data_IF_626688320529
#
_entry.id   IF_626688320529
#
_cell.length_a   1.000
_cell.length_b   1.000
_cell.length_c   1.000
_cell.angle_alpha   90.00
_cell.angle_beta   90.00
_cell.angle_gamma   90.00
#
_symmetry.space_group_name_H-M   'P 1'
#
loop_
_entity.id
_entity.type
_entity.pdbx_description
1 polymer ?
#
# COMPACT_ATOMS: atom_id res chain seq x y z
N UNK A 1 -8.93 38.04 -3.59
CA UNK A 1 -8.79 36.67 -4.32
C UNK A 1 -7.59 36.17 -4.01
N UNK A 2 -8.24 34.55 -4.05
CA UNK A 2 -6.61 34.16 -3.15
C UNK A 2 -6.00 32.90 -4.45
N UNK A 3 -4.74 33.29 -5.09
CA UNK A 3 -4.32 32.99 -5.76
C UNK A 3 -3.57 31.17 -4.99
N UNK A 4 -4.07 30.09 -5.20
CA UNK A 4 -3.43 28.85 -4.59
C UNK A 4 -2.32 28.27 -5.50
N UNK A 5 -0.98 28.67 -5.20
CA UNK A 5 -0.05 27.86 -5.53
C UNK A 5 0.53 26.62 -4.75
N UNK A 6 0.39 25.52 -5.53
CA UNK A 6 0.93 23.94 -5.15
C UNK A 6 1.91 24.02 -5.86
N UNK A 7 3.44 24.00 -4.25
CA UNK A 7 4.56 22.87 -4.51
C UNK A 7 3.77 21.70 -3.58
N UNK A 8 4.29 20.49 -4.71
CA UNK A 8 4.19 19.15 -3.95
C UNK A 8 3.81 18.60 -2.40
N UNK A 9 4.32 19.79 -1.58
CA UNK A 9 4.67 18.69 -0.27
C UNK A 9 3.57 19.45 0.82
N UNK A 10 2.20 20.49 0.25
CA UNK A 10 1.47 20.73 0.99
C UNK A 10 0.97 22.07 0.35
N UNK A 11 -0.30 22.09 0.88
CA UNK A 11 -1.59 23.36 0.69
C UNK A 11 -1.06 24.81 1.22
N UNK A 12 0.22 25.59 0.89
CA UNK A 12 0.14 26.74 1.99
C UNK A 12 -0.96 27.60 1.74
N UNK A 13 -2.02 28.18 2.49
CA UNK A 13 -2.79 29.00 2.07
C UNK A 13 -2.29 30.58 2.42
N UNK A 14 -2.01 31.04 2.19
CA UNK A 14 -1.70 32.82 1.61
C UNK A 14 -2.73 33.42 2.29
N UNK A 15 -2.87 34.03 3.71
CA UNK A 15 -4.43 34.72 4.13
C UNK A 15 -3.18 36.47 4.24
N UNK A 16 -3.49 37.30 3.50
CA UNK A 16 -3.45 38.77 3.17
C UNK A 16 -3.81 39.30 4.33
N UNK A 17 -3.70 39.94 5.51
CA UNK A 17 -3.98 41.05 6.68
C UNK A 17 -3.17 42.66 6.11
N UNK A 18 -3.80 43.25 6.28
CA UNK A 18 -3.32 44.86 6.35
C UNK A 18 -2.24 45.53 7.08
N UNK A 19 -2.08 44.42 7.90
CA UNK A 19 -0.48 44.37 8.69
C UNK A 19 0.34 43.85 8.46
N UNK A 20 0.51 42.44 7.79
CA UNK A 20 1.37 41.02 7.51
C UNK A 20 0.94 40.38 6.37
N UNK A 21 1.40 39.51 5.52
CA UNK A 21 0.96 38.14 5.58
C UNK A 21 1.85 36.93 5.78
N UNK A 22 0.20 36.36 6.17
CA UNK A 22 0.43 34.73 6.80
C UNK A 22 0.61 33.93 5.80
N UNK A 23 1.40 33.13 6.29
CA UNK A 23 1.28 31.80 5.36
C UNK A 23 0.78 30.22 6.86
N UNK A 24 -0.43 29.72 6.59
CA UNK A 24 -0.83 29.05 6.84
C UNK A 24 -0.27 27.69 6.15
N UNK A 25 0.68 27.14 6.70
CA UNK A 25 0.44 25.62 6.51
C UNK A 25 -0.49 24.74 6.67
N UNK A 26 -1.51 24.17 5.82
CA UNK A 26 -2.26 23.26 6.13
C UNK A 26 -1.53 21.46 6.29
N UNK A 27 -1.96 20.78 7.02
CA UNK A 27 -1.55 19.08 7.33
C UNK A 27 -2.29 18.43 6.29
N UNK A 28 -1.35 17.88 5.50
CA UNK A 28 -1.53 16.93 4.55
C UNK A 28 -2.03 15.81 5.06
N UNK A 29 -3.38 15.25 5.22
CA UNK A 29 -4.03 13.82 5.53
C UNK A 29 -3.05 12.93 4.99
N UNK A 30 -2.24 12.93 3.94
CA UNK A 30 -1.73 11.52 3.54
C UNK A 30 -0.70 11.58 4.43
N UNK A 31 0.16 12.77 4.46
CA UNK A 31 1.24 12.25 5.64
C UNK A 31 0.97 11.97 7.03
N UNK A 32 -0.05 12.16 7.48
CA UNK A 32 -1.00 11.71 8.86
C UNK A 32 -1.23 9.86 8.63
N UNK A 33 -1.77 9.84 7.36
CA UNK A 33 -2.00 8.27 6.91
C UNK A 33 -0.59 7.54 6.85
N UNK A 34 0.26 8.15 6.31
CA UNK A 34 1.33 7.21 6.02
C UNK A 34 2.07 7.15 7.42
N UNK A 35 2.37 8.42 8.92
CA UNK A 35 2.46 7.70 9.75
C UNK A 35 1.89 6.63 10.65
N UNK A 36 0.65 6.91 10.65
CA UNK A 36 -0.44 5.40 10.97
C UNK A 36 0.20 4.21 10.47
N UNK A 37 -0.17 4.01 9.34
CA UNK A 37 0.17 3.17 8.19
C UNK A 37 1.68 2.44 8.67
N UNK A 38 3.19 3.29 8.36
CA UNK A 38 4.18 3.00 9.32
C UNK A 38 4.27 2.41 11.03
N UNK A 39 3.40 3.42 11.85
CA UNK A 39 3.93 2.82 12.62
C UNK A 39 2.57 1.37 13.59
N UNK A 40 2.02 1.36 12.19
CA UNK A 40 0.93 -0.06 12.26
C UNK A 40 1.75 -1.30 11.74
N UNK A 41 3.03 -1.03 10.83
CA UNK A 41 3.72 -2.00 10.43
C UNK A 41 4.86 -2.37 11.15
N UNK A 42 5.40 -1.29 12.16
CA UNK A 42 5.78 -2.14 13.35
C UNK A 42 5.59 -2.53 14.80
N UNK A 43 4.69 -2.47 14.49
CA UNK A 43 3.86 -3.56 15.56
C UNK A 43 4.34 -4.94 15.55
N UNK A 44 4.75 -5.96 15.93
CA UNK A 44 5.58 -7.04 15.82
C UNK A 44 4.66 -8.44 15.42
N UNK A 45 3.12 -7.85 15.92
CA UNK A 45 1.92 -9.27 15.45
C UNK A 45 1.82 -8.72 13.53
N UNK A 46 2.01 -7.87 13.14
CA UNK A 46 1.69 -7.41 11.97
C UNK A 46 3.16 -7.40 10.85
N UNK A 47 4.29 -7.59 11.29
CA UNK A 47 5.81 -7.69 10.83
C UNK A 47 5.83 -9.06 10.17
N UNK A 48 5.86 -10.07 10.34
CA UNK A 48 5.84 -11.84 10.39
C UNK A 48 5.25 -11.72 9.44
N UNK A 49 3.58 -11.27 9.52
CA UNK A 49 2.57 -11.58 8.42
C UNK A 49 3.01 -10.36 6.63
N UNK A 50 3.21 -9.15 6.92
CA UNK A 50 3.24 -8.28 5.82
C UNK A 50 5.00 -8.99 5.19
N UNK A 51 5.74 -9.67 5.93
CA UNK A 51 7.20 -9.96 5.95
C UNK A 51 6.61 -11.26 4.57
N UNK A 52 6.60 -11.77 5.04
CA UNK A 52 5.67 -13.16 4.38
C UNK A 52 4.57 -13.17 3.67
N UNK A 53 3.28 -11.88 3.37
CA UNK A 53 3.02 -12.08 2.37
C UNK A 53 4.04 -11.06 1.31
N UNK A 54 4.71 -9.71 1.43
CA UNK A 54 6.07 -9.99 0.31
C UNK A 54 6.65 -11.00 0.12
N UNK A 55 7.14 -12.00 0.61
CA UNK A 55 7.70 -13.33 0.13
C UNK A 55 6.85 -14.07 -0.47
N UNK A 56 5.39 -14.66 -0.50
CA UNK A 56 4.55 -15.00 -1.24
C UNK A 56 4.44 -14.23 -2.97
N UNK A 57 4.08 -13.02 -2.71
CA UNK A 57 3.80 -12.33 -3.92
C UNK A 57 4.63 -12.14 -4.89
N UNK A 58 6.39 -12.27 -3.78
CA UNK A 58 7.72 -12.13 -5.25
C UNK A 58 7.86 -13.28 -5.98
N UNK A 59 7.60 -14.43 -4.81
CA UNK A 59 7.76 -15.43 -5.30
C UNK A 59 7.03 -16.26 -6.30
N UNK A 60 5.44 -15.51 -6.42
CA UNK A 60 4.78 -16.08 -7.56
C UNK A 60 4.85 -15.20 -8.48
N UNK A 61 5.14 -13.66 -8.92
CA UNK A 61 5.73 -12.77 -9.61
C UNK A 61 7.00 -13.12 -10.46
N UNK A 62 7.70 -14.27 -9.45
CA UNK A 62 9.22 -14.06 -9.96
C UNK A 62 9.43 -15.30 -10.66
N UNK A 63 8.43 -16.30 -10.41
CA UNK A 63 8.67 -17.45 -11.52
C UNK A 63 7.03 -17.73 -11.85
N UNK A 64 7.31 -17.97 -13.72
CA UNK A 64 6.88 -17.54 -14.53
C UNK A 64 5.65 -19.23 -14.46
N UNK A 65 6.23 -20.09 -14.04
CA UNK A 65 5.28 -21.55 -13.71
C UNK A 65 4.52 -21.31 -12.67
N UNK A 66 4.73 -20.82 -11.49
CA UNK A 66 4.11 -20.38 -10.33
C UNK A 66 2.73 -19.64 -10.60
N UNK A 67 3.35 -18.48 -10.95
CA UNK A 67 2.49 -17.35 -11.86
C UNK A 67 1.21 -17.79 -12.48
N UNK A 68 1.48 -18.70 -13.37
CA UNK A 68 0.72 -19.44 -14.61
C UNK A 68 -0.21 -20.07 -13.73
N UNK A 69 0.23 -21.04 -12.64
CA UNK A 69 -0.46 -21.90 -11.92
C UNK A 69 -1.46 -21.23 -10.58
N UNK A 70 -0.59 -20.21 -10.44
CA UNK A 70 -1.54 -19.09 -9.44
C UNK A 70 -2.68 -18.25 -10.29
N UNK A 71 -2.66 -18.43 -11.55
CA UNK A 71 -4.12 -17.97 -12.37
C UNK A 71 -5.32 -18.97 -12.26
N UNK A 72 -4.67 -20.17 -12.63
CA UNK A 72 -5.70 -21.28 -12.68
C UNK A 72 -6.71 -21.53 -11.45
N UNK A 73 -5.73 -21.51 -10.33
CA UNK A 73 -6.65 -21.71 -8.97
C UNK A 73 -6.98 -20.33 -8.47
N UNK A 74 -6.43 -19.19 -8.94
CA UNK A 74 -7.44 -18.27 -8.24
C UNK A 74 -8.39 -17.30 -9.52
N UNK A 75 -9.08 -18.08 -10.35
CA UNK A 75 -9.68 -17.79 -11.02
C UNK A 75 -9.34 -16.33 -12.00
N UNK A 76 -8.12 -16.56 -12.38
CA UNK A 76 -7.28 -15.25 -13.07
C UNK A 76 -7.22 -14.34 -11.95
N UNK A 77 -7.85 -13.90 -10.85
CA UNK A 77 -7.37 -12.48 -9.94
C UNK A 77 -6.41 -12.47 -10.04
N UNK A 78 -6.09 -11.41 -10.21
CA UNK A 78 -4.03 -11.07 -10.06
C UNK A 78 -4.36 -10.70 -8.59
N UNK A 79 -2.81 -11.05 -7.59
CA UNK A 79 -2.63 -9.68 -6.85
C UNK A 79 -2.18 -8.60 -7.30
N UNK A 80 -2.44 -7.49 -6.64
CA UNK A 80 -1.97 -6.17 -7.14
C UNK A 80 -1.05 -6.38 -6.63
N UNK A 81 0.05 -6.13 -7.49
CA UNK A 81 1.51 -6.04 -8.07
C UNK A 81 1.76 -4.58 -7.40
N UNK A 82 2.54 -4.46 -6.19
CA UNK A 82 2.73 -3.82 -5.16
C UNK A 82 3.13 -2.14 -5.65
N UNK A 83 2.61 -1.42 -6.90
CA UNK A 83 3.03 -0.38 -7.47
C UNK A 83 2.56 1.08 -7.39
N UNK A 84 1.51 1.28 -6.07
CA UNK A 84 0.60 1.79 -5.97
C UNK A 84 0.27 3.06 -5.14
N UNK A 85 1.52 2.69 -3.91
CA UNK A 85 2.06 3.79 -3.13
C UNK A 85 2.64 3.46 -2.45
N UNK A 86 4.09 3.67 -1.85
CA UNK A 86 5.52 3.29 -0.83
C UNK A 86 4.28 2.34 0.53
N UNK A 87 3.11 3.63 0.66
CA UNK A 87 3.10 3.40 2.14
C UNK A 87 1.48 2.36 2.22
N UNK A 88 0.66 2.58 1.48
CA UNK A 88 -0.52 1.29 1.73
C UNK A 88 -0.02 -0.08 0.70
N UNK A 89 0.87 -0.26 0.36
CA UNK A 89 1.73 -1.20 0.10
C UNK A 89 1.06 -2.55 0.47
N UNK A 90 2.09 -2.84 2.08
CA UNK A 90 1.82 -3.63 3.00
C UNK A 90 0.21 -3.75 3.06
N UNK A 91 -0.89 -3.30 3.23
CA UNK A 91 -2.26 -3.19 3.58
C UNK A 91 -3.10 -3.65 2.04
N UNK A 92 -2.23 -3.60 1.49
CA UNK A 92 -3.10 -3.82 -0.33
C UNK A 92 -2.36 -5.34 -0.73
N UNK A 93 -1.06 -5.13 -0.23
CA UNK A 93 -1.04 -7.12 -0.32
C UNK A 93 -1.55 -8.34 0.64
N UNK A 94 -2.02 -7.31 1.86
CA UNK A 94 -2.98 -8.36 2.72
C UNK A 94 -4.23 -8.34 2.04
N UNK A 95 -5.00 -7.20 1.43
CA UNK A 95 -6.33 -7.29 1.39
C UNK A 95 -6.50 -8.38 -0.21
N UNK A 96 -5.41 -8.35 -0.98
CA UNK A 96 -5.43 -9.03 -2.14
C UNK A 96 -5.55 -10.20 -1.74
N UNK A 97 -4.45 -11.14 -0.58
CA UNK A 97 -4.45 -12.39 -0.43
C UNK A 97 -5.19 -12.94 -0.11
N UNK A 98 -5.32 -12.31 1.61
CA UNK A 98 -7.03 -12.47 2.05
C UNK A 98 -8.16 -13.29 1.71
N UNK A 99 -8.58 -13.02 0.28
CA UNK A 99 -9.82 -13.29 -0.38
C UNK A 99 -9.27 -14.53 -1.44
N UNK A 100 -7.90 -14.79 -1.50
CA UNK A 100 -7.26 -16.04 -2.05
C UNK A 100 -6.28 -17.01 -1.18
N UNK A 101 -6.91 -16.88 -0.05
CA UNK A 101 -6.04 -17.89 0.88
C UNK A 101 -6.29 -19.15 0.59
N UNK A 102 -7.51 -19.61 0.36
CA UNK A 102 -7.29 -21.28 0.23
C UNK A 102 -7.38 -21.33 -1.15
N UNK A 103 -7.08 -20.62 -2.42
CA UNK A 103 -6.86 -21.15 -3.35
C UNK A 103 -5.30 -20.98 -3.72
N UNK A 104 -4.70 -20.38 -2.39
CA UNK A 104 -3.35 -20.59 -2.18
C UNK A 104 -2.86 -21.32 -1.57
N UNK A 105 -3.63 -21.65 -0.33
CA UNK A 105 -3.44 -23.18 0.13
C UNK A 105 -3.49 -24.34 -0.65
N UNK A 106 -4.50 -24.38 -1.43
CA UNK A 106 -4.59 -25.57 -2.21
C UNK A 106 -3.96 -25.91 -3.67
N UNK A 107 -3.13 -24.38 -4.02
CA UNK A 107 -1.98 -24.52 -4.31
C UNK A 107 -0.77 -25.07 -4.34
N UNK A 108 -0.31 -24.78 -3.21
CA UNK A 108 0.80 -24.95 -2.16
C UNK A 108 0.67 -26.77 -1.33
N UNK A 109 -0.58 -27.06 -1.49
CA UNK A 109 -0.87 -28.52 -1.07
C UNK A 109 -0.83 -29.47 -2.17
N UNK A 110 -1.13 -28.99 -2.95
CA UNK A 110 -1.21 -30.34 -4.53
C UNK A 110 0.64 -30.65 -5.06
N UNK A 111 1.64 -30.25 -3.85
CA UNK A 111 2.85 -30.54 -4.01
C UNK A 111 3.33 -31.91 -2.84
N UNK A 112 2.49 -33.16 -3.17
CA UNK A 112 2.29 -34.16 -2.71
C UNK A 112 2.02 -35.43 -3.54
#
# INVERSE_FOLDING_TARGET
>A
MCDGWTDGKGTNFLVNSPSESVFLKSIDTTHCLDIVLEDIRKLSIFYNTIVNAKKITTYIYRHTCVFNLYRQYSKRRELVRSSVTRFATSYLTLNCIKPQKNALRSMFALKE
#
